data_IF_117079988481
#
_entry.id   IF_117079988481
#
_cell.length_a   1.000
_cell.length_b   1.000
_cell.length_c   1.000
_cell.angle_alpha   90.00
_cell.angle_beta   90.00
_cell.angle_gamma   90.00
#
_symmetry.space_group_name_H-M   'P 1'
#
loop_
_entity.id
_entity.type
_entity.pdbx_description
1 polymer ?
#
# COMPACT_ATOMS: atom_id res chain seq x y z
N UNK A 1 -6.01 -20.08 13.70
CA UNK A 1 -4.75 -18.78 13.97
C UNK A 1 -6.31 -17.69 14.02
N UNK A 2 -6.90 -17.26 13.16
CA UNK A 2 -7.78 -16.38 14.12
C UNK A 2 -8.97 -16.60 14.58
N UNK A 3 -9.31 -17.92 14.82
CA UNK A 3 -10.35 -18.41 15.89
C UNK A 3 -9.97 -18.59 17.47
N UNK A 4 -8.62 -18.45 17.33
CA UNK A 4 -7.65 -18.69 18.52
C UNK A 4 -7.67 -17.69 19.16
N UNK A 5 -7.01 -16.55 18.33
CA UNK A 5 -6.20 -15.34 18.68
C UNK A 5 -6.82 -14.60 17.96
N UNK A 6 -8.07 -14.27 17.56
CA UNK A 6 -8.64 -13.19 16.95
C UNK A 6 -8.15 -11.36 17.06
N UNK A 7 -7.28 -11.34 18.04
CA UNK A 7 -6.83 -10.31 18.10
C UNK A 7 -5.98 -9.99 17.05
N UNK A 8 -5.34 -11.06 16.81
CA UNK A 8 -3.90 -10.79 15.51
C UNK A 8 -4.06 -10.67 14.15
N UNK A 9 -3.89 -9.54 13.84
CA UNK A 9 -4.77 -8.55 12.68
C UNK A 9 -3.15 -8.64 11.86
N UNK A 10 -2.06 -8.58 12.12
CA UNK A 10 -0.90 -8.77 11.09
C UNK A 10 -0.24 -10.14 11.29
N UNK A 11 -0.26 -10.27 9.73
CA UNK A 11 0.45 -11.35 9.15
C UNK A 11 2.18 -11.24 9.04
N UNK A 12 2.84 -11.74 9.33
CA UNK A 12 4.12 -11.73 8.68
C UNK A 12 4.55 -12.93 7.90
N UNK A 13 4.71 -12.69 6.37
CA UNK A 13 5.23 -13.89 5.41
C UNK A 13 6.58 -13.44 5.12
N UNK A 14 7.77 -14.31 6.27
CA UNK A 14 8.99 -13.69 5.18
C UNK A 14 9.33 -15.15 4.78
N UNK A 15 8.32 -15.08 3.79
CA UNK A 15 9.09 -16.66 3.02
C UNK A 15 8.17 -16.45 1.37
N UNK A 16 8.52 -16.87 0.78
CA UNK A 16 8.23 -16.61 -0.71
C UNK A 16 8.92 -18.29 -1.86
N UNK A 17 8.20 -18.39 -3.27
CA UNK A 17 8.87 -19.38 -4.01
C UNK A 17 10.26 -18.43 -4.41
N UNK A 18 10.64 -19.59 -4.75
CA UNK A 18 11.94 -19.60 -5.69
C UNK A 18 11.50 -19.40 -7.05
N UNK A 19 10.93 -20.48 -7.67
CA UNK A 19 10.51 -19.74 -9.18
C UNK A 19 9.97 -18.50 -9.45
N UNK A 20 10.10 -18.15 -10.33
CA UNK A 20 8.80 -16.77 -10.52
C UNK A 20 7.85 -17.44 -10.75
N UNK A 21 6.82 -16.78 -10.77
CA UNK A 21 5.29 -17.50 -11.34
C UNK A 21 5.20 -17.61 -12.62
N UNK A 22 5.43 -17.16 -13.78
CA UNK A 22 5.58 -16.78 -15.13
C UNK A 22 6.50 -17.68 -15.92
N UNK A 23 7.07 -18.54 -14.70
CA UNK A 23 8.42 -19.53 -15.30
C UNK A 23 7.34 -20.92 -14.53
N UNK A 24 6.83 -20.76 -14.22
CA UNK A 24 6.32 -22.32 -13.15
C UNK A 24 5.57 -23.12 -14.46
N UNK A 25 5.31 -24.34 -14.56
CA UNK A 25 4.99 -24.96 -15.45
C UNK A 25 3.09 -24.73 -14.87
N UNK A 26 2.74 -25.54 -15.96
CA UNK A 26 1.06 -24.80 -15.50
C UNK A 26 0.18 -25.62 -14.45
N UNK A 27 0.60 -26.84 -14.26
CA UNK A 27 -0.54 -27.59 -12.89
C UNK A 27 0.60 -26.66 -11.68
N UNK A 28 1.26 -26.71 -11.38
CA UNK A 28 2.19 -25.62 -10.53
C UNK A 28 1.66 -24.32 -10.02
N UNK A 29 1.66 -23.64 -11.50
CA UNK A 29 0.87 -21.97 -11.66
C UNK A 29 -0.57 -21.85 -11.37
N UNK A 30 -1.43 -22.91 -11.41
CA UNK A 30 -2.89 -23.05 -11.37
C UNK A 30 -3.28 -22.99 -9.65
N UNK A 31 -2.18 -23.80 -9.10
CA UNK A 31 -2.12 -24.09 -7.39
C UNK A 31 -1.85 -23.05 -7.01
N UNK A 32 -0.85 -22.35 -6.89
CA UNK A 32 -0.67 -21.25 -6.92
C UNK A 32 -1.50 -20.02 -6.98
N UNK A 33 -1.83 -19.47 -8.11
CA UNK A 33 -3.03 -18.87 -8.57
C UNK A 33 -4.29 -18.70 -7.42
N UNK A 34 -4.53 -20.03 -7.47
CA UNK A 34 -5.53 -20.60 -6.15
C UNK A 34 -5.13 -20.25 -4.63
N UNK A 35 -4.15 -20.63 -4.57
CA UNK A 35 -3.52 -20.21 -3.11
C UNK A 35 -3.86 -18.72 -2.67
N UNK A 36 -2.83 -17.97 -3.82
CA UNK A 36 -3.21 -16.31 -4.02
C UNK A 36 -4.37 -15.96 -3.65
N UNK A 37 -5.21 -16.14 -4.56
CA UNK A 37 -6.60 -15.68 -4.73
C UNK A 37 -7.34 -16.50 -3.22
N UNK A 38 -7.17 -17.33 -3.10
CA UNK A 38 -7.74 -17.67 -1.55
C UNK A 38 -7.21 -16.55 -0.12
N UNK A 39 -5.84 -16.37 -0.12
CA UNK A 39 -5.33 -15.10 -0.13
C UNK A 39 -5.76 -14.11 0.09
N UNK A 40 -5.86 -13.55 -0.92
CA UNK A 40 -6.42 -12.31 -1.07
C UNK A 40 -7.84 -12.31 -0.39
N UNK A 41 -8.57 -13.39 -0.81
CA UNK A 41 -9.98 -13.15 -0.31
C UNK A 41 -10.22 -13.74 1.16
N UNK A 42 -9.23 -13.94 1.70
CA UNK A 42 -8.79 -14.08 3.37
C UNK A 42 -8.70 -12.75 3.98
N UNK A 43 -7.91 -12.18 3.63
CA UNK A 43 -7.79 -10.71 3.74
C UNK A 43 -8.98 -9.87 3.53
N UNK A 44 -9.96 -9.69 2.49
CA UNK A 44 -10.69 -9.33 2.00
C UNK A 44 -12.04 -9.92 3.28
N UNK A 45 -12.32 -11.21 3.73
CA UNK A 45 -13.27 -11.68 4.79
C UNK A 45 -13.05 -11.11 5.79
N UNK A 46 -11.82 -10.96 6.33
CA UNK A 46 -11.46 -10.90 8.07
C UNK A 46 -10.52 -9.56 8.15
N UNK A 47 -10.85 -8.55 7.47
CA UNK A 47 -9.80 -7.16 7.87
C UNK A 47 -8.80 -7.45 8.65
N UNK A 48 -8.26 -8.31 7.81
CA UNK A 48 -6.66 -8.36 7.82
C UNK A 48 -4.91 -7.79 7.66
N UNK A 49 -3.90 -7.34 7.86
CA UNK A 49 -3.03 -6.70 6.90
C UNK A 49 -1.81 -8.48 6.98
N UNK A 50 -1.37 -8.48 5.85
CA UNK A 50 -0.67 -9.49 5.53
C UNK A 50 0.67 -8.80 4.96
N UNK A 51 1.77 -9.35 5.38
CA UNK A 51 2.85 -8.57 5.04
C UNK A 51 3.76 -9.96 4.22
N UNK A 52 4.17 -9.71 3.36
CA UNK A 52 5.21 -10.61 2.50
C UNK A 52 6.18 -9.98 1.86
N UNK A 53 7.42 -11.09 1.88
CA UNK A 53 8.23 -10.98 1.44
C UNK A 53 8.65 -10.77 -0.39
N UNK A 54 9.21 -10.01 -1.15
CA UNK A 54 9.10 -9.88 -2.11
C UNK A 54 10.15 -10.99 -3.16
N UNK A 55 10.73 -11.30 -2.07
CA UNK A 55 11.42 -12.75 -2.57
C UNK A 55 13.26 -12.28 -2.55
N UNK A 56 14.13 -13.21 -2.51
CA UNK A 56 15.54 -13.10 -3.15
C UNK A 56 15.56 -13.57 -4.61
N UNK A 57 16.55 -13.00 -5.21
CA UNK A 57 17.24 -13.77 -6.32
C UNK A 57 18.29 -15.24 -5.78
N UNK A 58 18.30 -15.90 -6.79
CA UNK A 58 19.06 -17.41 -6.15
C UNK A 58 20.89 -16.47 -6.17
N UNK A 59 21.18 -17.52 -5.14
CA UNK A 59 23.10 -16.95 -4.46
C UNK A 59 23.41 -17.05 -5.32
N UNK A 60 25.01 -16.64 -5.69
CA UNK A 60 25.75 -16.91 -6.56
C UNK A 60 25.43 -16.59 -8.11
N UNK A 61 24.59 -16.06 -8.21
CA UNK A 61 24.12 -15.90 -9.95
C UNK A 61 23.68 -14.54 -9.87
N UNK A 62 24.66 -14.40 -11.23
CA UNK A 62 25.05 -13.07 -11.50
C UNK A 62 24.20 -12.79 -12.75
N UNK A 63 23.24 -12.01 -12.96
CA UNK A 63 22.71 -11.55 -13.69
C UNK A 63 23.06 -11.12 -15.46
N UNK A 64 22.21 -10.55 -16.63
CA UNK A 64 23.14 -11.21 -18.02
C UNK A 64 23.40 -9.58 -17.70
N UNK A 65 22.45 -8.69 -17.55
CA UNK A 65 22.70 -7.36 -17.11
C UNK A 65 23.27 -7.08 -15.95
N UNK A 66 24.84 -6.41 -15.50
CA UNK A 66 24.92 -6.01 -14.09
C UNK A 66 23.91 -5.39 -13.58
N UNK A 67 24.51 -5.41 -11.96
CA UNK A 67 23.29 -4.10 -11.06
C UNK A 67 23.63 -2.74 -11.59
N UNK A 68 23.30 -1.82 -11.44
CA UNK A 68 21.79 -1.95 -11.38
C UNK A 68 20.53 -2.04 -12.93
N UNK A 69 21.28 -2.32 -14.22
CA UNK A 69 20.29 -2.93 -15.01
C UNK A 69 19.49 -3.96 -15.83
N UNK A 70 19.44 -4.72 -14.26
CA UNK A 70 18.73 -6.37 -14.20
C UNK A 70 17.51 -6.27 -14.32
N UNK A 71 16.64 -5.31 -15.14
CA UNK A 71 15.03 -4.71 -14.15
C UNK A 71 14.00 -5.68 -14.95
N UNK A 72 14.84 -6.32 -15.91
CA UNK A 72 13.64 -7.34 -16.85
C UNK A 72 14.16 -8.59 -17.01
N UNK A 73 15.20 -9.00 -16.18
CA UNK A 73 15.59 -10.64 -15.62
C UNK A 73 14.76 -11.12 -15.32
N UNK A 74 14.43 -12.49 -15.80
CA UNK A 74 13.12 -13.60 -15.63
C UNK A 74 13.42 -13.62 -13.90
N UNK A 75 15.06 -14.37 -14.20
CA UNK A 75 15.10 -15.32 -12.69
C UNK A 75 15.22 -13.72 -11.63
N UNK A 76 14.89 -12.41 -11.61
CA UNK A 76 14.79 -11.44 -11.13
C UNK A 76 13.36 -11.11 -10.20
N UNK A 77 12.57 -11.37 -11.22
CA UNK A 77 11.10 -11.66 -11.19
C UNK A 77 10.58 -12.06 -9.62
N UNK A 78 9.36 -11.58 -9.29
CA UNK A 78 8.66 -11.54 -8.04
C UNK A 78 7.78 -13.23 -8.50
N UNK A 79 7.92 -13.92 -6.93
CA UNK A 79 7.73 -14.96 -6.68
C UNK A 79 5.80 -15.34 -6.31
N UNK A 80 5.78 -16.15 -6.73
CA UNK A 80 3.92 -16.31 -6.38
C UNK A 80 3.25 -16.03 -5.77
N UNK A 81 3.67 -16.06 -3.97
CA UNK A 81 2.84 -15.31 -2.60
C UNK A 81 2.87 -14.17 -2.57
N UNK A 82 3.85 -13.71 -4.01
CA UNK A 82 3.99 -11.91 -3.49
C UNK A 82 3.26 -11.37 -4.73
N UNK A 83 2.16 -11.66 -5.24
CA UNK A 83 1.82 -10.99 -6.14
C UNK A 83 0.22 -10.74 -6.14
N UNK A 84 -0.52 -11.14 -5.27
CA UNK A 84 -1.92 -11.16 -4.74
C UNK A 84 -1.65 -9.10 -4.84
N UNK A 85 -3.37 -8.95 -4.83
CA UNK A 85 -3.47 -7.65 -4.80
C UNK A 85 -3.63 -7.01 -3.26
N UNK A 86 -4.16 -7.68 -2.47
CA UNK A 86 -4.62 -7.50 -1.03
C UNK A 86 -3.61 -7.96 -0.02
N UNK A 87 -2.59 -8.08 -0.19
CA UNK A 87 -1.10 -8.04 0.42
C UNK A 87 0.17 -7.37 0.33
N UNK A 88 0.32 -6.81 1.59
CA UNK A 88 1.41 -5.85 1.56
C UNK A 88 2.95 -6.61 0.96
N UNK A 89 3.40 -6.23 -0.19
CA UNK A 89 4.37 -6.47 -0.57
C UNK A 89 5.73 -6.32 -0.13
N UNK A 90 6.99 -6.74 0.27
CA UNK A 90 8.03 -5.56 1.08
C UNK A 90 9.33 -5.92 0.25
N UNK A 91 9.91 -5.04 -0.30
CA UNK A 91 11.22 -5.08 -1.07
C UNK A 91 12.38 -4.93 -0.02
N UNK A 92 13.42 -4.67 -0.46
CA UNK A 92 14.98 -4.27 0.32
C UNK A 92 15.58 -3.49 0.14
N UNK A 93 15.87 -2.55 0.28
CA UNK A 93 17.17 -1.58 0.37
C UNK A 93 18.62 -1.85 1.25
N UNK A 94 19.84 -1.33 0.74
CA UNK A 94 21.51 -1.01 1.37
C UNK A 94 21.10 0.04 2.37
N UNK A 95 20.98 -0.26 3.71
CA UNK A 95 21.05 0.93 4.49
C UNK A 95 22.32 1.18 4.86
N UNK A 96 23.39 0.11 5.08
CA UNK A 96 24.87 0.82 5.67
C UNK A 96 25.61 0.09 4.09
N UNK A 97 26.55 0.51 4.03
CA UNK A 97 27.38 0.46 3.29
C UNK A 97 29.10 -0.26 4.03
N UNK A 98 29.32 -0.88 3.08
CA UNK A 98 30.40 -2.31 3.10
C UNK A 98 31.55 -2.36 2.00
N UNK A 99 32.70 -2.18 2.47
CA UNK A 99 33.94 -2.21 0.95
C UNK A 99 33.98 -3.29 -0.10
N UNK A 100 33.23 -4.40 0.39
CA UNK A 100 32.67 -5.44 -0.32
C UNK A 100 31.47 -5.87 -0.66
N UNK A 101 30.23 -4.66 -0.75
CA UNK A 101 29.17 -4.53 -1.08
C UNK A 101 29.13 -4.42 -2.77
N UNK A 102 28.14 -5.21 -3.30
CA UNK A 102 28.16 -4.75 -4.42
C UNK A 102 27.60 -3.24 -4.69
N UNK A 103 26.23 -3.16 -4.15
CA UNK A 103 25.56 -1.51 -3.80
C UNK A 103 26.54 -0.92 -3.24
N UNK A 104 26.90 0.31 -3.61
CA UNK A 104 27.87 1.01 -2.67
C UNK A 104 27.02 2.57 -2.90
N UNK A 105 25.66 2.46 -2.38
CA UNK A 105 25.02 3.44 -2.29
C UNK A 105 23.90 3.45 -1.62
N UNK A 106 23.66 4.21 -0.40
CA UNK A 106 22.41 4.05 0.87
C UNK A 106 20.94 4.29 0.13
N UNK A 107 20.31 3.51 0.14
CA UNK A 107 18.62 3.60 0.15
C UNK A 107 19.09 3.18 -1.39
N UNK A 108 19.81 2.29 -2.40
CA UNK A 108 19.79 1.38 -3.24
C UNK A 108 18.88 0.20 -3.08
N UNK A 109 18.14 -0.20 -4.50
CA UNK A 109 17.70 -1.46 -3.68
C UNK A 109 18.73 -2.36 -3.90
N UNK A 110 18.12 -3.34 -2.56
CA UNK A 110 19.49 -4.53 -2.74
C UNK A 110 19.55 -5.59 -3.87
N UNK A 111 20.69 -6.15 -4.21
CA UNK A 111 20.99 -6.46 -5.39
C UNK A 111 20.40 -7.66 -5.13
N UNK A 112 19.82 -8.73 -4.18
CA UNK A 112 19.03 -9.64 -4.73
C UNK A 112 17.54 -9.42 -4.45
N UNK A 113 16.94 -8.65 -4.13
CA UNK A 113 15.67 -7.86 -4.16
C UNK A 113 15.11 -8.37 -5.23
N UNK A 114 13.92 -9.17 -5.26
CA UNK A 114 12.95 -9.25 -6.63
C UNK A 114 12.22 -8.23 -7.29
N UNK A 115 12.26 -7.92 -8.31
CA UNK A 115 11.75 -6.85 -8.98
C UNK A 115 10.22 -7.27 -9.57
N UNK A 116 9.04 -6.13 -9.89
CA UNK A 116 7.87 -6.50 -10.29
C UNK A 116 7.94 -6.16 -11.87
N UNK A 117 6.82 -6.77 -12.37
CA UNK A 117 5.28 -6.17 -11.55
C UNK A 117 4.77 -7.53 -11.05
N UNK A 118 4.09 -7.46 -10.21
CA UNK A 118 2.79 -8.82 -10.09
C UNK A 118 1.84 -9.14 -10.88
N UNK A 119 1.19 -9.89 -10.56
CA UNK A 119 -0.16 -10.73 -11.48
C UNK A 119 -0.60 -8.75 -11.82
N UNK A 120 -1.18 -9.60 -13.48
CA UNK A 120 -2.07 -8.53 -14.05
C UNK A 120 -1.39 -6.91 -14.08
N UNK A 121 0.15 -7.02 -14.08
CA UNK A 121 0.84 -5.58 -13.90
C UNK A 121 0.66 -5.07 -12.95
N UNK A 122 0.57 -5.53 -11.90
CA UNK A 122 0.29 -4.50 -10.59
C UNK A 122 1.29 -3.91 -10.31
N UNK A 123 1.18 -2.90 -9.23
CA UNK A 123 2.57 -1.95 -9.29
C UNK A 123 3.50 -2.36 -8.05
N UNK A 124 3.37 -3.92 -7.46
CA UNK A 124 4.60 -4.33 -6.72
C UNK A 124 5.74 -4.81 -6.66
N UNK A 125 7.08 -4.49 -5.73
CA UNK A 125 6.63 -4.69 -4.40
C UNK A 125 5.76 -3.07 -3.80
N UNK A 126 5.14 -3.16 -2.66
CA UNK A 126 4.53 -1.60 -2.36
C UNK A 126 5.06 -0.88 -1.54
N UNK A 127 5.83 -1.20 -0.16
CA UNK A 127 7.00 -0.75 0.61
C UNK A 127 8.71 -1.78 0.23
N UNK A 128 9.23 -1.13 0.84
CA UNK A 128 10.68 -1.16 1.28
C UNK A 128 11.20 -1.12 2.64
N UNK A 129 12.19 -2.05 2.50
CA UNK A 129 12.58 -1.98 4.44
C UNK A 129 14.29 -2.26 4.12
N UNK A 130 15.23 -2.19 5.21
CA UNK A 130 16.45 -2.25 5.19
C UNK A 130 16.71 -4.24 5.75
N UNK A 131 17.37 -4.41 4.49
CA UNK A 131 17.40 -6.00 4.47
C UNK A 131 18.87 -6.47 3.81
N UNK A 132 19.56 -5.93 3.59
CA UNK A 132 20.90 -6.02 3.55
C UNK A 132 21.74 -5.77 1.67
N UNK A 133 22.37 -6.68 2.01
CA UNK A 133 23.43 -6.46 0.53
C UNK A 133 24.19 -7.74 0.30
N UNK A 134 24.85 -8.12 -1.41
CA UNK A 134 25.31 -8.47 -1.09
C UNK A 134 27.05 -8.01 -2.11
N UNK A 135 27.72 -9.59 -2.06
CA UNK A 135 29.42 -9.25 -3.02
C UNK A 135 29.31 -9.29 -4.08
N UNK A 136 30.12 -8.65 -4.97
CA UNK A 136 30.10 -8.31 -6.39
C UNK A 136 29.72 -10.14 -7.36
N UNK A 137 30.28 -11.22 -6.21
CA UNK A 137 29.63 -12.35 -6.53
C UNK A 137 28.24 -12.66 -6.60
N UNK A 138 27.20 -11.23 -6.03
CA UNK A 138 25.75 -11.71 -5.53
C UNK A 138 25.89 -13.28 -4.88
N UNK A 139 26.95 -13.06 -3.41
CA UNK A 139 26.59 -13.96 -2.43
C UNK A 139 26.50 -13.26 -1.48
N UNK A 140 25.61 -14.07 -0.06
CA UNK A 140 25.74 -12.85 1.43
C UNK A 140 27.39 -13.07 1.81
N UNK A 141 28.05 -12.05 1.99
CA UNK A 141 29.40 -11.94 3.17
C UNK A 141 28.93 -11.02 4.60
N UNK A 142 30.03 -12.22 5.39
CA UNK A 142 29.59 -11.05 6.92
C UNK A 142 29.82 -9.76 6.89
N UNK A 143 29.18 -9.32 7.43
CA UNK A 143 29.11 -7.01 7.04
C UNK A 143 28.15 -6.36 6.34
N UNK A 144 27.68 -7.64 5.52
CA UNK A 144 26.94 -7.02 3.94
C UNK A 144 24.70 -7.01 4.97
N UNK A 145 24.44 -7.76 5.96
CA UNK A 145 23.53 -7.81 6.44
C UNK A 145 22.76 -7.09 7.47
N UNK A 146 22.02 -7.61 7.75
CA UNK A 146 21.24 -6.95 8.75
C UNK A 146 21.29 -7.73 10.21
N UNK A 147 22.01 -7.51 11.45
CA UNK A 147 21.80 -8.03 12.86
C UNK A 147 20.18 -8.82 12.79
N UNK A 148 20.15 -9.76 13.03
CA UNK A 148 19.34 -10.40 13.71
C UNK A 148 19.55 -11.40 14.49
N UNK A 149 18.48 -12.14 15.49
CA UNK A 149 18.46 -13.05 16.23
C UNK A 149 18.24 -14.68 15.60
N UNK A 150 19.11 -15.34 15.69
CA UNK A 150 18.80 -17.05 15.19
C UNK A 150 17.67 -17.80 16.46
N UNK A 151 17.59 -18.87 15.80
CA UNK A 151 16.75 -19.78 16.22
C UNK A 151 17.32 -19.90 17.71
N UNK A 152 18.33 -19.65 18.31
CA UNK A 152 19.40 -20.32 19.91
C UNK A 152 19.69 -18.94 20.05
N UNK A 153 18.72 -18.04 19.74
CA UNK A 153 18.55 -16.29 20.53
C UNK A 153 20.33 -15.71 20.49
N UNK A 154 20.99 -16.18 19.59
CA UNK A 154 22.38 -15.71 19.51
C UNK A 154 21.99 -14.57 18.35
N UNK A 155 23.24 -13.02 18.26
CA UNK A 155 22.58 -12.40 17.18
C UNK A 155 23.90 -12.85 15.98
N UNK A 156 23.04 -12.79 14.86
CA UNK A 156 23.89 -12.89 13.23
C UNK A 156 23.45 -12.09 12.63
N UNK A 157 24.14 -11.86 11.48
CA UNK A 157 24.78 -11.28 10.45
C UNK A 157 23.96 -11.90 9.19
N UNK A 158 22.41 -11.55 8.71
CA UNK A 158 21.95 -11.96 7.29
C UNK A 158 21.40 -11.38 6.38
N UNK A 159 21.41 -11.10 4.85
CA UNK A 159 20.54 -10.77 4.17
C UNK A 159 19.69 -11.20 3.86
N UNK A 160 18.82 -10.47 3.65
CA UNK A 160 17.16 -10.92 2.80
C UNK A 160 15.73 -10.35 2.89
N UNK A 161 15.09 -10.08 2.18
CA UNK A 161 13.88 -9.86 1.67
C UNK A 161 13.05 -10.15 2.81
N UNK A 162 13.19 -11.68 3.72
CA UNK A 162 12.75 -12.04 5.02
C UNK A 162 12.83 -11.33 6.31
N UNK A 163 14.01 -10.71 5.82
CA UNK A 163 14.48 -9.89 7.34
C UNK A 163 14.18 -8.18 7.16
N UNK A 164 13.47 -7.82 6.13
CA UNK A 164 12.73 -6.44 5.80
C UNK A 164 10.84 -6.81 5.88
N UNK A 165 10.10 -7.93 6.14
CA UNK A 165 9.17 -7.45 6.04
C UNK A 165 8.94 -7.74 7.33
N UNK A 166 9.58 -8.45 8.23
CA UNK A 166 9.13 -8.00 9.58
C UNK A 166 9.24 -6.42 10.50
N UNK A 167 10.09 -5.44 9.66
CA UNK A 167 10.11 -4.22 9.89
C UNK A 167 9.02 -3.58 9.40
N UNK A 168 8.34 -4.11 8.30
CA UNK A 168 7.53 -3.08 8.06
C UNK A 168 5.98 -4.13 8.18
N UNK A 169 6.06 -5.34 8.82
CA UNK A 169 4.51 -5.77 9.76
C UNK A 169 4.68 -5.18 11.17
N UNK A 170 5.89 -4.72 11.58
CA UNK A 170 5.77 -3.75 12.73
C UNK A 170 5.20 -2.72 12.57
N UNK A 171 5.53 -1.87 11.58
CA UNK A 171 5.40 -0.54 11.31
C UNK A 171 3.86 -0.48 10.74
N UNK A 172 2.83 -1.43 10.24
CA UNK A 172 1.76 -1.83 9.65
C UNK A 172 1.05 -1.96 11.60
N UNK A 173 1.70 -2.73 12.46
CA UNK A 173 1.04 -2.98 13.79
C UNK A 173 1.31 -2.27 14.33
N UNK A 174 2.06 -0.73 14.54
CA UNK A 174 2.08 0.35 15.35
C UNK A 174 1.15 0.89 14.56
N UNK A 175 0.89 1.08 13.74
CA UNK A 175 0.23 2.30 12.83
C UNK A 175 -1.38 2.02 13.56
N UNK A 176 -1.71 0.42 12.92
CA UNK A 176 -2.80 -0.05 13.52
C UNK A 176 -3.40 -0.06 15.41
N UNK A 177 -2.25 0.03 16.03
CA UNK A 177 -2.04 0.53 17.40
C UNK A 177 -2.61 1.83 17.47
N UNK A 178 -2.00 2.56 17.12
CA UNK A 178 -2.20 4.01 17.07
C UNK A 178 -3.30 4.77 16.50
N UNK A 179 -4.03 4.25 15.35
CA UNK A 179 -5.33 4.97 14.71
C UNK A 179 -6.22 4.09 16.20
N UNK A 180 -6.27 2.99 16.69
CA UNK A 180 -7.18 2.70 17.52
C UNK A 180 -7.31 3.50 18.77
N UNK A 181 -5.74 3.76 19.48
CA UNK A 181 -5.83 4.63 20.43
C UNK A 181 -6.05 5.92 20.55
N UNK A 182 -5.34 7.29 19.41
CA UNK A 182 -5.98 8.08 19.61
C UNK A 182 -6.44 8.67 18.13
N UNK A 183 -6.79 7.47 17.26
CA UNK A 183 -7.92 8.85 16.21
C UNK A 183 -9.47 7.84 15.90
N UNK A 184 -9.68 6.84 16.59
CA UNK A 184 -10.50 5.86 16.13
C UNK A 184 -11.50 6.46 17.51
N UNK A 185 -13.00 6.66 17.05
CA UNK A 185 -13.74 6.54 18.53
C UNK A 185 -13.67 5.68 19.31
N UNK A 186 -14.28 5.55 20.58
CA UNK A 186 -13.98 4.14 21.33
C UNK A 186 -15.24 3.71 20.73
N UNK A 187 -14.54 2.52 21.36
CA UNK A 187 -15.25 1.36 20.10
C UNK A 187 -15.50 0.57 19.36
N UNK A 188 -14.99 1.46 18.34
CA UNK A 188 -14.30 1.54 16.88
C UNK A 188 -12.75 1.09 16.44
N UNK A 189 -12.75 0.29 15.12
CA UNK A 189 -11.24 -0.65 15.20
C UNK A 189 -10.97 0.02 13.45
N UNK A 190 -10.01 0.17 13.73
CA UNK A 190 -9.17 1.35 12.73
C UNK A 190 -9.13 -0.40 11.40
N UNK A 191 -9.61 -0.03 10.11
CA UNK A 191 -9.69 -1.26 8.82
C UNK A 191 -8.21 -1.41 8.14
N UNK A 192 -7.87 -2.19 8.04
CA UNK A 192 -6.16 -2.60 7.53
C UNK A 192 -5.79 -1.73 6.31
N UNK A 193 -6.98 -1.87 5.42
CA UNK A 193 -7.01 -0.58 4.29
C UNK A 193 -6.65 0.77 4.77
N UNK A 194 -7.06 1.16 5.95
CA UNK A 194 -6.52 2.47 6.70
C UNK A 194 -5.59 2.78 6.57
N UNK A 195 -5.00 2.02 7.60
CA UNK A 195 -3.29 1.27 7.42
C UNK A 195 -2.42 1.41 6.75
N UNK A 196 -2.93 0.98 5.14
CA UNK A 196 -2.06 0.74 3.79
C UNK A 196 -2.35 2.36 3.56
N UNK A 197 -3.87 2.41 3.62
CA UNK A 197 -3.44 4.46 3.04
C UNK A 197 -2.71 5.56 4.00
N UNK A 198 -3.23 4.97 5.10
CA UNK A 198 -1.43 6.57 5.66
C UNK A 198 -0.56 5.80 5.41
N UNK A 199 0.02 4.54 5.49
CA UNK A 199 1.27 4.00 5.31
C UNK A 199 2.04 4.38 3.84
N UNK A 200 0.97 4.27 2.75
CA UNK A 200 1.51 5.03 1.88
C UNK A 200 1.64 6.23 1.41
N UNK A 201 0.70 6.90 1.94
CA UNK A 201 0.90 8.95 2.20
C UNK A 201 1.68 9.46 2.39
N UNK A 202 2.38 8.36 3.75
CA UNK A 202 3.43 9.19 4.67
C UNK A 202 4.90 8.39 4.03
N UNK A 203 5.09 7.16 3.23
CA UNK A 203 6.16 6.55 2.94
C UNK A 203 7.00 7.56 2.40
N UNK A 204 8.50 7.20 2.93
CA UNK A 204 9.57 8.38 1.92
C UNK A 204 10.46 7.46 1.28
N UNK A 205 10.52 8.13 0.23
CA UNK A 205 11.26 7.38 -0.84
C UNK A 205 12.95 7.02 -0.40
N UNK A 206 13.68 5.76 -0.11
CA UNK A 206 14.63 5.61 0.11
C UNK A 206 15.73 6.11 -0.21
N UNK A 207 15.74 6.36 -2.02
CA UNK A 207 16.54 7.27 -2.62
C UNK A 207 15.84 7.89 -3.90
N UNK A 208 16.67 9.17 -4.23
CA UNK A 208 16.18 9.99 -5.31
C UNK A 208 16.82 9.92 -6.70
N UNK A 209 17.97 9.00 -6.36
CA UNK A 209 18.97 8.91 -7.58
C UNK A 209 18.37 8.19 -8.92
N UNK A 210 18.49 8.92 -10.07
CA UNK A 210 18.17 8.85 -11.54
C UNK A 210 18.44 7.97 -11.67
N UNK A 211 19.52 7.32 -11.87
CA UNK A 211 20.56 5.92 -12.00
C UNK A 211 19.46 5.07 -11.89
N UNK A 212 19.16 5.05 -10.71
CA UNK A 212 18.08 3.36 -10.13
C UNK A 212 16.71 3.73 -9.84
N UNK A 213 16.44 4.56 -10.57
CA UNK A 213 15.02 5.32 -10.41
C UNK A 213 13.73 4.48 -10.99
N UNK A 214 13.71 3.11 -12.17
CA UNK A 214 13.13 2.56 -12.78
C UNK A 214 13.51 1.34 -11.93
N UNK A 215 14.36 1.06 -11.31
CA UNK A 215 14.69 -0.34 -10.91
C UNK A 215 14.52 -0.36 -9.04
N UNK A 216 14.32 0.91 -8.47
CA UNK A 216 13.44 1.40 -7.23
C UNK A 216 12.23 1.68 -7.36
N UNK A 217 11.72 1.74 -8.54
CA UNK A 217 9.83 1.97 -8.92
C UNK A 217 9.32 0.60 -8.75
N UNK A 218 10.44 -0.79 -9.52
CA UNK A 218 10.03 -1.80 -9.50
C UNK A 218 10.17 -2.66 -8.46
N UNK A 219 11.20 -2.45 -7.24
CA UNK A 219 11.66 -3.14 -6.10
C UNK A 219 11.47 -2.13 -4.66
N UNK A 220 11.34 -1.09 -4.89
CA UNK A 220 11.02 -0.54 -3.41
C UNK A 220 9.56 0.31 -3.44
N UNK A 221 8.88 0.30 -4.11
CA UNK A 221 7.30 0.82 -4.03
C UNK A 221 7.24 2.26 -3.54
N UNK A 222 6.82 2.75 -2.55
CA UNK A 222 6.34 3.56 -2.13
C UNK A 222 7.63 4.46 -1.14
N UNK A 223 8.64 3.07 -0.91
CA UNK A 223 9.15 3.37 0.02
C UNK A 223 9.04 2.84 1.13
N UNK A 224 9.84 3.67 1.99
CA UNK A 224 10.14 3.03 3.53
C UNK A 224 8.50 3.68 4.37
N UNK A 225 7.72 2.58 4.72
CA UNK A 225 7.11 2.74 5.75
C UNK A 225 6.77 3.33 6.90
N UNK A 226 6.44 3.96 7.56
CA UNK A 226 6.80 4.16 8.98
C UNK A 226 5.60 5.13 9.92
N UNK A 227 5.09 4.89 11.29
CA UNK A 227 4.12 5.38 12.03
C UNK A 227 4.76 6.52 12.46
N UNK A 228 5.82 7.03 12.34
CA UNK A 228 6.45 8.21 13.47
C UNK A 228 5.49 9.59 12.65
N UNK A 229 4.78 9.75 11.47
CA UNK A 229 3.75 11.08 10.86
C UNK A 229 2.88 10.66 11.83
N UNK A 230 2.17 10.25 12.38
CA UNK A 230 1.01 9.87 13.33
C UNK A 230 1.19 10.69 14.98
N UNK A 231 2.65 10.51 15.20
CA UNK A 231 3.25 10.97 16.28
C UNK A 231 3.52 12.21 16.40
N UNK A 232 4.27 12.36 15.08
CA UNK A 232 5.10 13.67 14.99
C UNK A 232 4.74 14.24 13.42
N UNK A 233 3.68 14.87 13.89
CA UNK A 233 3.14 15.68 12.13
C UNK A 233 4.43 16.42 12.07
N UNK A 234 4.33 16.61 10.87
CA UNK A 234 5.32 18.03 10.16
C UNK A 234 3.93 19.11 10.07
N UNK A 235 4.76 20.26 10.78
CA UNK A 235 4.25 21.74 10.62
C UNK A 235 3.93 22.23 9.72
N UNK A 236 4.13 22.07 8.34
CA UNK A 236 4.23 22.21 6.87
C UNK A 236 3.16 22.35 6.41
N UNK A 237 2.71 20.93 6.70
CA UNK A 237 1.49 19.88 5.85
C UNK A 237 -0.14 19.41 7.11
N UNK A 238 -0.74 19.26 6.67
CA UNK A 238 -1.94 18.56 7.39
C UNK A 238 -2.79 17.17 6.75
N UNK A 239 -2.62 16.08 7.56
CA UNK A 239 -3.16 15.09 7.01
C UNK A 239 -4.63 14.75 7.84
N UNK A 240 -5.52 13.97 7.04
CA UNK A 240 -6.48 13.54 7.54
C UNK A 240 -7.08 12.59 7.31
N UNK A 241 -7.80 11.49 7.57
CA UNK A 241 -7.39 9.96 8.03
C UNK A 241 -9.34 9.82 7.68
N UNK A 242 -9.72 8.68 6.57
CA UNK A 242 -11.20 8.80 7.20
C UNK A 242 -11.22 7.10 6.65
N UNK A 243 -12.03 6.65 7.23
CA UNK A 243 -12.79 5.28 6.85
C UNK A 243 -14.08 4.87 6.64
N UNK A 244 -14.32 3.64 5.79
CA UNK A 244 -16.12 3.62 6.28
C UNK A 244 -16.21 2.41 4.83
N UNK A 245 -17.22 1.96 4.48
CA UNK A 245 -17.79 1.09 3.84
C UNK A 245 -18.87 1.62 3.06
N UNK A 246 -18.67 0.83 1.70
CA UNK A 246 -19.87 0.96 0.55
C UNK A 246 -20.46 -0.21 0.87
N UNK A 247 -22.30 -0.33 0.59
CA UNK A 247 -23.05 -1.27 1.13
C UNK A 247 -23.39 -2.18 -0.50
N UNK A 248 -22.91 -1.38 -1.92
CA UNK A 248 -23.34 -1.78 -2.85
C UNK A 248 -22.19 -1.17 -4.19
N UNK A 249 -22.64 -1.85 -5.60
CA UNK A 249 -21.73 -1.21 -6.64
C UNK A 249 -22.36 -0.21 -6.88
N UNK A 250 -23.19 0.41 -6.77
CA UNK A 250 -24.38 1.76 -7.10
C UNK A 250 -23.85 2.43 -5.93
N UNK A 251 -23.67 2.09 -4.81
CA UNK A 251 -23.43 3.23 -3.52
C UNK A 251 -22.18 4.26 -3.77
N UNK A 252 -22.53 5.85 -3.53
CA UNK A 252 -21.91 6.47 -3.49
C UNK A 252 -22.03 7.22 -2.33
N UNK A 253 -20.68 7.04 -1.38
CA UNK A 253 -20.13 7.44 -0.30
C UNK A 253 -19.54 9.00 -0.33
N UNK A 254 -19.81 9.75 -0.05
CA UNK A 254 -19.47 11.32 -0.11
C UNK A 254 -18.57 11.24 1.11
N UNK A 255 -17.79 12.06 1.25
CA UNK A 255 -16.39 12.21 1.66
C UNK A 255 -16.56 13.99 2.18
N UNK A 256 -16.96 14.36 3.04
CA UNK A 256 -16.29 15.93 3.61
C UNK A 256 -14.92 16.01 4.15
N UNK A 257 -14.20 16.79 3.20
CA UNK A 257 -12.77 17.42 3.03
C UNK A 257 -12.82 18.98 3.37
N UNK A 258 -11.83 19.43 4.81
CA UNK A 258 -12.12 20.80 5.03
C UNK A 258 -10.66 21.40 4.04
N UNK A 259 -10.78 21.84 3.36
CA UNK A 259 -10.27 23.05 2.63
C UNK A 259 -10.25 24.26 2.85
N UNK A 260 -9.40 25.22 3.74
CA UNK A 260 -9.27 26.45 4.51
C UNK A 260 -9.41 27.28 2.99
N UNK A 261 -10.38 28.19 2.73
CA UNK A 261 -10.39 29.16 1.73
C UNK A 261 -9.22 30.54 2.05
N UNK A 262 -9.08 30.80 3.62
CA UNK A 262 -7.92 31.48 3.76
C UNK A 262 -6.87 31.18 3.79
N UNK A 263 -6.09 29.67 3.64
CA UNK A 263 -5.45 29.13 3.29
C UNK A 263 -4.49 29.12 2.23
N UNK A 264 -5.79 28.97 1.05
CA UNK A 264 -5.77 28.70 -0.37
C UNK A 264 -4.98 30.15 -0.99
N UNK A 265 -5.35 31.53 0.34
CA UNK A 265 -5.34 32.69 -0.94
C UNK A 265 -3.20 32.66 -0.33
N UNK A 266 -3.42 32.29 0.87
CA UNK A 266 -1.87 32.43 1.67
C UNK A 266 -0.96 31.60 0.83
N UNK A 267 -1.08 30.23 -0.21
CA UNK A 267 -0.33 29.70 -0.46
C UNK A 267 0.14 30.07 -1.87
N UNK A 268 1.40 29.26 -2.06
CA UNK A 268 2.19 29.81 -3.56
C UNK A 268 1.47 28.47 -4.60
N UNK A 269 1.79 27.64 -4.05
CA UNK A 269 1.62 26.09 -4.42
C UNK A 269 0.90 25.50 -4.26
N UNK A 270 -0.71 25.37 -3.81
CA UNK A 270 -1.38 24.66 -2.60
C UNK A 270 -1.29 23.27 -3.20
N UNK A 271 -1.25 22.39 -2.55
CA UNK A 271 -1.92 20.69 -3.22
C UNK A 271 -2.50 20.20 -2.42
N UNK A 272 -3.24 18.50 -2.81
CA UNK A 272 -3.93 17.77 -2.16
C UNK A 272 -3.12 16.90 -2.71
N UNK A 273 -2.53 15.68 -1.80
CA UNK A 273 -2.29 14.37 -1.91
C UNK A 273 -3.26 13.94 -1.44
N UNK A 274 -4.02 12.40 -2.10
CA UNK A 274 -4.73 11.45 -1.92
C UNK A 274 -4.89 10.30 -1.92
N UNK A 275 -4.89 9.68 -0.75
CA UNK A 275 -4.27 8.01 -1.28
C UNK A 275 -5.82 7.46 -0.53
N UNK A 276 -6.36 6.60 -1.66
CA UNK A 276 -7.48 5.22 -1.25
C UNK A 276 -6.64 4.37 -1.58
N UNK A 277 -7.47 3.52 -0.40
CA UNK A 277 -6.92 2.13 -0.23
C UNK A 277 -7.97 1.16 -0.18
N UNK A 278 -8.39 0.13 -0.47
CA UNK A 278 -9.39 -0.97 -0.42
C UNK A 278 -8.60 -2.48 -0.18
N UNK A 279 -9.68 -3.12 0.13
CA UNK A 279 -9.01 -4.23 -0.19
C UNK A 279 -10.29 -5.25 -1.54
N UNK A 280 -10.09 -6.32 -2.23
CA UNK A 280 -11.04 -6.50 -3.09
C UNK A 280 -11.17 -8.22 -3.07
N UNK A 281 -12.67 -8.69 -3.26
CA UNK A 281 -12.58 -9.80 -3.31
C UNK A 281 -11.74 -9.92 -4.47
N UNK A 282 -11.29 -11.34 -4.85
CA UNK A 282 -10.40 -11.71 -6.25
C UNK A 282 -11.20 -13.00 -6.41
N UNK A 283 -10.87 -13.08 -7.68
CA UNK A 283 -11.09 -14.45 -8.55
C UNK A 283 -10.53 -14.80 -10.01
N UNK A 284 -9.77 -15.67 -10.61
CA UNK A 284 -9.23 -16.03 -11.48
C UNK A 284 -10.00 -16.55 -12.53
N UNK A 285 -11.35 -16.90 -11.99
CA UNK A 285 -12.00 -17.60 -13.49
C UNK A 285 -12.22 -16.70 -14.95
N UNK A 286 -11.65 -15.49 -15.30
CA UNK A 286 -10.68 -15.19 -16.34
C UNK A 286 -9.79 -15.35 -16.75
N UNK A 287 -9.35 -16.22 -17.35
CA UNK A 287 -7.68 -16.24 -17.92
C UNK A 287 -6.81 -15.01 -17.92
N UNK A 288 -5.98 -14.60 -17.68
CA UNK A 288 -5.29 -13.49 -17.35
C UNK A 288 -5.82 -11.97 -17.22
N UNK A 289 -7.04 -12.34 -16.22
CA UNK A 289 -7.47 -11.51 -15.65
C UNK A 289 -8.03 -11.76 -13.89
N UNK A 290 -7.39 -10.76 -13.33
CA UNK A 290 -7.18 -11.06 -11.64
C UNK A 290 -8.81 -10.01 -11.09
N UNK A 291 -10.12 -11.11 -11.49
CA UNK A 291 -11.28 -10.26 -11.57
C UNK A 291 -11.30 -9.29 -9.70
N UNK A 292 -11.72 -8.21 -10.03
CA UNK A 292 -11.65 -7.35 -8.46
C UNK A 292 -12.66 -5.96 -8.57
N UNK A 293 -12.84 -5.52 -7.52
CA UNK A 293 -13.66 -4.06 -7.52
C UNK A 293 -12.79 -3.13 -7.43
N UNK A 294 -12.64 -2.47 -8.54
CA UNK A 294 -12.21 -0.89 -8.86
C UNK A 294 -12.92 0.05 -8.11
N UNK A 295 -12.08 0.47 -6.84
CA UNK A 295 -12.56 1.59 -6.36
C UNK A 295 -12.73 3.26 -7.16
N UNK A 296 -12.82 4.30 -7.60
CA UNK A 296 -13.25 5.14 -8.57
C UNK A 296 -12.98 6.49 -7.04
N UNK A 297 -12.41 7.17 -7.68
CA UNK A 297 -12.41 8.41 -6.48
C UNK A 297 -12.35 10.22 -7.10
N UNK A 298 -13.19 10.72 -6.69
CA UNK A 298 -13.16 11.94 -7.50
C UNK A 298 -13.40 13.09 -6.28
N UNK A 299 -12.61 13.55 -6.12
CA UNK A 299 -12.80 15.19 -5.66
C UNK A 299 -13.32 16.61 -6.18
N UNK A 300 -14.04 17.16 -5.48
CA UNK A 300 -14.95 18.33 -5.94
C UNK A 300 -14.60 18.98 -4.95
N UNK A 301 -14.44 20.52 -5.32
CA UNK A 301 -14.69 21.87 -4.55
C UNK A 301 -16.35 22.13 -3.99
N UNK A 302 -16.79 21.63 -4.33
CA UNK A 302 -18.37 21.40 -3.90
C UNK A 302 -19.66 20.50 -4.41
N UNK A 303 -20.56 20.51 -3.99
CA UNK A 303 -21.72 19.85 -4.10
C UNK A 303 -22.08 19.91 -5.51
N UNK A 304 -22.22 20.43 -6.59
CA UNK A 304 -22.21 21.23 -7.25
C UNK A 304 -21.27 20.99 -8.54
N UNK A 305 -20.01 21.00 -7.80
CA UNK A 305 -19.09 21.44 -8.76
C UNK A 305 -18.27 19.85 -9.52
N UNK A 306 -17.57 20.66 -10.78
CA UNK A 306 -17.29 19.45 -11.32
C UNK A 306 -15.60 18.77 -10.56
N UNK A 307 -15.68 17.60 -10.94
CA UNK A 307 -14.72 16.69 -10.21
C UNK A 307 -13.06 17.66 -10.79
N UNK A 308 -12.26 18.00 -10.19
CA UNK A 308 -11.30 17.84 -10.48
C UNK A 308 -9.93 16.67 -11.09
N UNK A 309 -9.43 17.37 -11.91
CA UNK A 309 -8.15 15.99 -12.59
C UNK A 309 -7.40 16.48 -11.94
N UNK A 310 -6.68 15.19 -11.34
CA UNK A 310 -5.40 14.64 -10.51
C UNK A 310 -3.66 15.00 -11.76
N UNK A 311 -2.94 16.42 -10.70
CA UNK A 311 -1.63 16.60 -11.80
C UNK A 311 -0.64 15.46 -12.42
N UNK A 312 -0.62 13.78 -11.71
CA UNK A 312 -0.24 12.68 -11.79
C UNK A 312 -0.91 12.01 -12.37
N UNK A 313 -0.58 11.24 -13.40
CA UNK A 313 -1.48 10.34 -14.37
C UNK A 313 -2.11 8.64 -13.56
N UNK A 314 -2.90 7.97 -14.19
CA UNK A 314 -3.94 7.41 -13.47
C UNK A 314 -3.22 6.13 -12.68
N UNK A 315 -3.81 5.93 -11.78
CA UNK A 315 -3.46 4.64 -10.81
C UNK A 315 -3.96 3.56 -11.81
N UNK A 316 -3.07 2.13 -11.56
CA UNK A 316 -3.45 1.16 -11.76
C UNK A 316 -5.00 0.57 -11.85
N UNK A 317 -5.73 0.29 -13.13
CA UNK A 317 -7.37 -0.03 -12.87
C UNK A 317 -7.61 -0.56 -11.71
N UNK A 318 -6.88 -1.79 -11.70
CA UNK A 318 -7.45 -2.73 -10.43
C UNK A 318 -6.57 -3.16 -9.25
N UNK A 319 -5.66 -2.34 -9.34
CA UNK A 319 -4.99 -3.01 -8.32
C UNK A 319 -5.36 -1.39 -6.88
N UNK A 320 -5.72 -1.88 -5.80
CA UNK A 320 -6.48 -1.65 -4.86
C UNK A 320 -5.83 -0.71 -4.05
N UNK A 321 -4.91 0.10 -4.83
CA UNK A 321 -4.63 1.39 -3.99
C UNK A 321 -4.45 2.65 -5.35
N UNK A 322 -5.20 3.46 -5.13
CA UNK A 322 -5.11 4.83 -5.85
C UNK A 322 -4.11 6.27 -4.80
N UNK A 323 -3.15 6.60 -5.50
CA UNK A 323 -2.43 7.50 -5.38
C UNK A 323 -2.40 8.86 -5.82
N UNK A 324 -2.99 9.78 -6.04
CA UNK A 324 -3.28 11.17 -6.70
C UNK A 324 -2.60 12.11 -5.91
N UNK A 325 -2.37 13.61 -6.99
CA UNK A 325 -1.72 15.07 -6.45
C UNK A 325 -2.55 16.02 -7.45
N UNK A 326 -3.54 16.76 -6.62
CA UNK A 326 -4.52 17.81 -7.21
C UNK A 326 -3.35 19.09 -6.80
N UNK A 327 -3.77 19.87 -8.12
CA UNK A 327 -3.15 21.27 -7.84
C UNK A 327 -4.49 22.17 -7.39
N UNK A 328 -5.08 22.41 -6.25
CA UNK A 328 -5.97 23.39 -5.48
C UNK A 328 -6.52 24.88 -6.63
N UNK A 329 -5.32 25.50 -7.02
CA UNK A 329 -4.91 26.85 -7.29
C UNK A 329 -5.65 26.54 -8.81
N UNK A 330 -5.60 25.50 -9.54
CA UNK A 330 -5.30 25.57 -10.89
C UNK A 330 -7.38 25.59 -11.28
N UNK A 331 -8.13 26.25 -10.34
CA UNK A 331 -9.59 26.44 -10.12
C UNK A 331 -9.86 27.53 -10.26
N UNK A 332 -9.10 29.11 -11.33
CA UNK A 332 -9.92 30.16 -11.27
C UNK A 332 -11.07 30.56 -11.71
N UNK A 333 -11.54 29.44 -12.59
CA UNK A 333 -12.90 29.85 -13.45
C UNK A 333 -13.96 29.11 -12.64
N UNK A 334 -13.80 28.22 -11.35
CA UNK A 334 -15.09 28.51 -10.77
C UNK A 334 -15.16 28.83 -9.07
N UNK A 335 -16.23 29.20 -9.28
CA UNK A 335 -15.90 30.36 -7.41
C UNK A 335 -16.52 28.97 -6.70
N UNK A 336 -14.46 28.88 -5.98
CA UNK A 336 -14.94 27.58 -4.58
C UNK A 336 -16.29 28.41 -3.36
N UNK A 337 -17.21 28.13 -3.89
CA UNK A 337 -18.66 27.73 -2.81
C UNK A 337 -18.13 27.54 -0.77
N UNK A 338 -16.93 27.93 -0.61
CA UNK A 338 -16.96 27.39 1.19
C UNK A 338 -15.38 26.89 1.28
N UNK A 339 -15.41 26.57 2.28
CA UNK A 339 -14.13 25.87 2.83
C UNK A 339 -14.07 24.01 2.90
N UNK A 340 -15.59 23.43 2.26
CA UNK A 340 -15.79 22.07 2.45
C UNK A 340 -15.89 21.21 0.97
N UNK A 341 -14.69 20.75 0.72
CA UNK A 341 -14.33 19.90 -0.37
C UNK A 341 -15.32 18.37 -0.46
N UNK A 342 -15.13 17.98 -1.42
CA UNK A 342 -15.62 16.53 -1.09
C UNK A 342 -15.25 15.72 -2.10
N UNK A 343 -15.07 14.46 -1.51
CA UNK A 343 -14.15 13.21 -1.87
C UNK A 343 -15.59 12.26 -2.49
N UNK A 344 -16.26 12.38 -3.55
CA UNK A 344 -17.12 10.81 -3.81
C UNK A 344 -16.20 9.71 -4.11
N UNK A 345 -16.79 8.74 -3.40
CA UNK A 345 -16.08 7.33 -3.56
C UNK A 345 -17.79 6.38 -4.26
N UNK A 346 -16.99 5.37 -5.18
CA UNK A 346 -17.94 4.35 -5.59
C UNK A 346 -17.55 3.18 -6.17
N UNK A 347 -17.40 1.95 -6.58
CA UNK A 347 -16.72 0.97 -7.16
C UNK A 347 -17.46 0.39 -8.34
N UNK A 348 -16.66 -0.34 -8.90
CA UNK A 348 -17.37 -0.67 -10.42
C UNK A 348 -16.54 -3.03 -10.05
N UNK A 349 -17.63 -3.23 -10.31
CA UNK A 349 -16.82 -4.86 -10.45
C UNK A 349 -16.01 -4.62 -12.00
N UNK A 350 -15.06 -4.98 -12.22
CA UNK A 350 -13.77 -5.45 -13.48
C UNK A 350 -14.51 -6.40 -14.03
N UNK A 351 -14.59 -7.45 -13.35
CA UNK A 351 -15.29 -8.94 -14.09
C UNK A 351 -16.53 -9.65 -13.16
N UNK A 352 -17.24 -10.26 -13.62
CA UNK A 352 -17.99 -11.20 -12.86
C UNK A 352 -17.64 -11.89 -11.89
N UNK A 353 -17.78 -12.44 -11.05
CA UNK A 353 -17.22 -13.70 -10.06
C UNK A 353 -18.34 -14.50 -10.54
N UNK A 354 -17.65 -15.82 -10.36
CA UNK A 354 -17.78 -17.15 -10.52
C UNK A 354 -19.16 -17.82 -9.90
N UNK A 355 -20.18 -18.17 -10.54
CA UNK A 355 -21.59 -18.41 -9.61
C UNK A 355 -21.77 -18.94 -8.34
N UNK A 356 -20.54 -19.81 -7.96
CA UNK A 356 -20.41 -20.79 -6.63
C UNK A 356 -19.86 -19.27 -5.83
N UNK A 357 -19.27 -18.62 -5.82
CA UNK A 357 -18.23 -17.31 -4.89
C UNK A 357 -19.59 -16.17 -5.25
N UNK A 358 -19.51 -16.55 -3.62
CA UNK A 358 -20.71 -15.21 -3.10
C UNK A 358 -20.29 -14.26 -2.51
N UNK A 359 -19.81 -13.11 -2.37
CA UNK A 359 -18.77 -12.45 -1.86
C UNK A 359 -20.09 -11.02 -1.63
N UNK A 360 -19.97 -10.98 -0.25
CA UNK A 360 -20.71 -9.29 0.67
C UNK A 360 -20.38 -8.33 -0.01
N UNK A 361 -21.43 -7.63 -0.83
CA UNK A 361 -21.51 -6.53 -1.54
C UNK A 361 -21.18 -5.15 -0.64
N UNK A 362 -20.48 -5.40 0.59
CA UNK A 362 -19.67 -4.68 1.36
C UNK A 362 -18.50 -4.37 0.85
N UNK A 363 -18.13 -3.22 0.30
CA UNK A 363 -16.62 -2.60 0.31
C UNK A 363 -15.68 -1.81 1.24
N UNK A 364 -14.96 -2.11 1.68
CA UNK A 364 -14.03 -1.61 2.84
C UNK A 364 -13.33 -0.23 1.99
N UNK A 365 -13.00 0.70 2.15
CA UNK A 365 -12.60 1.97 2.27
C UNK A 365 -11.42 2.65 3.32
N UNK A 366 -10.14 3.05 3.38
CA UNK A 366 -9.44 3.33 3.94
C UNK A 366 -9.36 4.93 2.85
N UNK A 367 -9.15 6.03 3.36
CA UNK A 367 -9.13 7.38 2.39
C UNK A 367 -7.42 7.81 4.06
N UNK A 368 -6.52 8.46 3.04
CA UNK A 368 -5.44 9.44 3.59
C UNK A 368 -5.59 10.57 2.72
N UNK A 369 -5.58 12.15 3.28
CA UNK A 369 -5.49 12.52 2.48
C UNK A 369 -4.16 13.78 3.17
N UNK A 370 -3.76 14.37 2.51
CA UNK A 370 -2.59 15.61 3.01
C UNK A 370 -2.62 16.86 2.06
N UNK A 371 -2.91 17.98 3.08
CA UNK A 371 -3.13 19.32 2.30
C UNK A 371 -1.51 20.14 2.77
N UNK A 372 -0.55 20.66 1.72
CA UNK A 372 0.58 21.07 1.95
C UNK A 372 0.60 22.22 0.77
N UNK A 373 1.59 23.07 1.11
CA UNK A 373 2.12 24.26 -0.04
C UNK A 373 3.49 23.75 -0.74
N UNK A 374 2.82 23.29 -2.28
CA UNK A 374 4.52 23.02 -2.63
C UNK A 374 5.38 24.32 -3.04
N UNK A 375 4.61 25.26 -2.81
CA UNK A 375 5.80 26.24 -3.36
C UNK A 375 7.10 26.80 -2.29
N UNK A 376 7.75 28.33 -2.51
CA UNK A 376 9.43 27.76 -1.79
C UNK A 376 8.68 28.73 -0.46
N UNK A 377 7.61 29.48 0.06
CA UNK A 377 7.21 29.96 1.14
C UNK A 377 6.00 28.93 1.36
N UNK A 378 6.82 27.91 1.76
CA UNK A 378 5.48 26.77 2.47
C UNK A 378 4.41 27.23 3.39
N UNK A 379 3.29 27.28 2.57
CA UNK A 379 2.30 27.83 3.82
C UNK A 379 1.63 26.94 4.74
N UNK A 380 1.42 26.84 6.05
CA UNK A 380 1.03 25.44 6.71
C UNK A 380 -0.40 25.52 6.71
N UNK A 381 -1.37 24.44 6.51
CA UNK A 381 -2.41 24.41 6.63
C UNK A 381 -2.77 24.27 7.95
N UNK A 382 -2.60 24.22 9.16
CA UNK A 382 -2.61 23.65 10.56
C UNK A 382 -3.44 24.78 11.20
N UNK A 383 -3.18 25.94 10.86
CA UNK A 383 -3.70 27.38 11.82
C UNK A 383 -5.34 27.85 11.21
N UNK A 384 -5.05 27.27 9.68
CA UNK A 384 -6.68 27.31 9.25
C UNK A 384 -7.71 26.23 9.13
N UNK A 385 -6.91 25.31 9.15
CA UNK A 385 -7.89 24.38 9.54
C UNK A 385 -8.22 24.01 10.93
N UNK A 386 -7.66 24.14 12.00
CA UNK A 386 -7.85 24.52 13.54
C UNK A 386 -8.50 25.55 14.19
N UNK A 387 -8.76 26.47 13.24
CA UNK A 387 -9.55 27.73 13.50
C UNK A 387 -11.31 27.56 12.88
N UNK A 388 -11.58 26.07 11.64
CA UNK A 388 -12.20 25.80 11.43
C UNK A 388 -13.26 24.92 12.72
N UNK A 389 -14.91 25.74 12.73
CA UNK A 389 -15.83 25.06 13.83
C UNK A 389 -16.35 23.25 13.33
N UNK A 390 -16.25 23.01 11.88
CA UNK A 390 -16.39 20.82 11.54
C UNK A 390 -15.25 20.68 11.49
N UNK A 391 -14.17 21.24 11.83
CA UNK A 391 -12.78 20.13 11.74
C UNK A 391 -12.76 19.17 13.17
N UNK A 392 -13.45 20.08 14.28
CA UNK A 392 -13.80 18.94 15.44
C UNK A 392 -14.80 17.93 15.23
N UNK A 393 -15.63 17.98 14.20
CA UNK A 393 -16.30 17.03 13.80
C UNK A 393 -16.24 15.62 13.51
N UNK A 394 -14.75 15.97 12.50
CA UNK A 394 -14.07 15.51 11.68
C UNK A 394 -13.43 14.12 12.14
N UNK A 395 -12.33 14.15 13.05
CA UNK A 395 -11.99 13.30 14.14
C UNK A 395 -12.87 12.05 14.55
N UNK A 396 -13.55 11.30 13.68
CA UNK A 396 -14.47 10.44 13.51
C UNK A 396 -14.85 9.38 12.72
N UNK A 397 -14.02 8.64 13.04
CA UNK A 397 -13.75 7.61 12.16
C UNK A 397 -15.25 6.57 12.94
N UNK A 398 -16.32 6.35 11.09
CA UNK A 398 -17.39 5.93 11.61
C UNK A 398 -17.67 4.52 12.22
N UNK A 399 -18.68 4.71 13.57
CA UNK A 399 -18.92 2.84 13.85
C UNK A 399 -19.33 1.92 12.28
N UNK A 400 -18.38 0.79 13.11
CA UNK A 400 -18.93 -0.14 12.63
C UNK A 400 -20.26 -0.57 12.66
N UNK A 401 -21.35 -0.99 11.53
CA UNK A 401 -22.19 -1.73 11.68
C UNK A 401 -22.05 -3.29 11.92
N UNK A 402 -21.82 -4.30 13.13
CA UNK A 402 -21.28 -5.55 13.35
C UNK A 402 -21.71 -6.64 12.15
N UNK A 403 -20.75 -6.65 11.66
CA UNK A 403 -20.46 -7.53 10.54
C UNK A 403 -21.11 -8.74 10.78
N UNK A 404 -22.43 -8.83 10.28
CA UNK A 404 -23.36 -10.43 10.41
C UNK A 404 -22.28 -11.36 9.52
N UNK A 405 -21.56 -12.55 10.10
CA UNK A 405 -20.78 -13.62 9.23
C UNK A 405 -21.35 -14.38 9.08
N UNK A 406 -21.63 -13.74 7.47
CA UNK A 406 -21.97 -14.80 6.04
C UNK A 406 -20.69 -15.41 6.00
N UNK A 407 -20.95 -16.62 6.50
CA UNK A 407 -19.50 -18.07 6.03
C UNK A 407 -20.15 -17.98 4.45
N UNK A 408 -18.46 -17.83 3.96
CA UNK A 408 -18.94 -18.46 2.41
C UNK A 408 -18.76 -19.97 2.22
N UNK A 409 -20.08 -20.20 1.86
CA UNK A 409 -20.35 -21.25 1.41
C UNK A 409 -19.84 -21.68 0.02
N UNK A 410 -18.66 -22.33 0.02
CA UNK A 410 -18.14 -23.08 -1.25
C UNK A 410 -19.13 -24.30 -1.25
N UNK A 411 -20.09 -24.21 -1.99
CA UNK A 411 -21.09 -25.66 -2.37
C UNK A 411 -20.19 -26.44 -3.25
N UNK A 412 -19.97 -27.24 -3.02
CA UNK A 412 -19.41 -28.52 -3.67
C UNK A 412 -20.50 -29.30 -4.49
N UNK A 413 -20.28 -29.01 -6.24
CA UNK A 413 -21.30 -29.89 -6.70
C UNK A 413 -20.77 -30.87 -6.74
N UNK A 414 -22.02 -32.17 -5.88
CA UNK A 414 -22.20 -33.02 -6.40
C UNK A 414 -22.64 -33.74 -7.64
N UNK A 415 -21.81 -34.32 -8.22
CA UNK A 415 -22.58 -34.76 -10.07
C UNK A 415 -23.03 -36.07 -8.94
#
# INVERSE_FOLDING_TARGET
>A
ILATYPDVRVFNLSFSNHQPLNEMADVPRRERLRLMRDLDNFIFANDVIVVAAAGNSDSGFQPAKPYPDHIDEPGWRLGSWTAGFNVHVCGSFVKDLHPNGLVQRIGWPSPFTRVGPGIANSPVPDFSAPGGNWNSQYNFAPGLGVISMNPQGMWEDRSGTSLAVPILAREAAKTLHHLQQYVCQSGSRPFGVTVRAFLTLTAESSTSDVQVKELAARTLGYGVASVLRLRQPKADSAVVIWQGEMNGPKDLVRVNIPVPHVWLHLCDEPRLRLVACWDTPVNDAVSGLWACRAVRVHLRPGPDAKAIRPVRGPSHPSYPVLDRTYKLNSMQSTPISGDNWLVDLSYDEIAEYFAPMDFTPSQRIGLAIELFDAGESQASPQPALQAMSNVQTMTHLSQIATPVRQPVVIRAQTE
#
